data_IF_147971327879
#
_entry.id   IF_147971327879
#
_cell.length_a   1.000
_cell.length_b   1.000
_cell.length_c   1.000
_cell.angle_alpha   90.00
_cell.angle_beta   90.00
_cell.angle_gamma   90.00
#
_symmetry.space_group_name_H-M   'P 1'
#
loop_
_entity.id
_entity.type
_entity.pdbx_description
1 polymer ?
2 non-polymer ?
3 non-polymer ?
4 water ?
#
# COMPACT_ATOMS: atom_id res chain seq x y z
N UNK A 1 -23.97 48.41 15.87
CA UNK A 1 -23.09 48.79 14.72
C UNK A 1 -21.65 48.35 14.99
N UNK A 2 -20.84 48.28 13.93
CA UNK A 2 -19.41 47.97 14.08
C UNK A 2 -18.69 48.99 14.95
N UNK A 3 -17.66 48.55 15.66
CA UNK A 3 -16.87 49.43 16.46
C UNK A 3 -15.94 50.26 15.62
N UNK A 4 -15.28 51.23 16.22
CA UNK A 4 -14.35 52.11 15.53
C UNK A 4 -13.10 51.37 15.15
N UNK A 5 -12.58 50.59 16.07
CA UNK A 5 -11.46 49.76 15.79
C UNK A 5 -11.80 48.29 15.76
N UNK A 6 -10.88 47.50 15.26
CA UNK A 6 -11.03 46.06 15.26
C UNK A 6 -9.74 45.36 15.64
N UNK A 7 -9.84 44.34 16.50
CA UNK A 7 -8.74 43.41 16.75
C UNK A 7 -8.69 42.34 15.65
N UNK A 8 -7.56 42.23 14.99
CA UNK A 8 -7.30 41.15 14.04
C UNK A 8 -6.28 40.20 14.67
N UNK A 9 -6.69 38.96 14.97
CA UNK A 9 -5.80 37.99 15.58
C UNK A 9 -5.18 37.03 14.52
N UNK A 10 -3.87 37.11 14.39
CA UNK A 10 -3.16 36.73 13.21
C UNK A 10 -2.63 37.90 12.40
N UNK A 11 -1.32 37.99 12.31
CA UNK A 11 -0.66 39.18 11.78
C UNK A 11 0.28 38.83 10.62
N UNK A 12 0.17 37.56 10.29
CA UNK A 12 0.73 36.95 9.14
C UNK A 12 0.05 37.44 7.89
N UNK A 13 0.49 36.90 6.76
CA UNK A 13 -0.14 37.04 5.49
C UNK A 13 -1.63 37.02 5.48
N UNK A 14 -2.27 36.00 6.07
CA UNK A 14 -3.73 36.06 6.09
C UNK A 14 -4.22 37.30 6.82
N UNK A 15 -3.51 37.69 7.86
CA UNK A 15 -3.86 38.88 8.64
C UNK A 15 -3.86 40.16 7.79
N UNK A 16 -2.89 40.27 6.89
CA UNK A 16 -2.73 41.46 6.07
C UNK A 16 -3.94 41.63 5.14
N UNK A 17 -4.45 40.53 4.61
CA UNK A 17 -5.57 40.63 3.66
C UNK A 17 -6.82 40.96 4.49
N UNK A 18 -6.92 40.35 5.68
CA UNK A 18 -8.06 40.65 6.58
C UNK A 18 -8.10 42.13 6.93
N UNK A 19 -6.92 42.70 7.18
CA UNK A 19 -6.77 44.14 7.41
C UNK A 19 -7.36 44.92 6.23
N UNK A 20 -6.97 44.56 5.01
CA UNK A 20 -7.50 45.23 3.83
C UNK A 20 -9.04 45.14 3.78
N UNK A 21 -9.61 43.98 4.10
CA UNK A 21 -11.07 43.87 4.07
C UNK A 21 -11.72 44.74 5.15
N UNK A 22 -11.17 44.74 6.36
CA UNK A 22 -11.69 45.58 7.45
C UNK A 22 -11.68 47.05 7.06
N UNK A 23 -10.58 47.49 6.43
CA UNK A 23 -10.47 48.89 6.00
C UNK A 23 -11.52 49.18 4.93
N UNK A 24 -11.74 48.21 4.05
CA UNK A 24 -12.74 48.35 2.99
C UNK A 24 -14.15 48.52 3.58
N UNK A 25 -14.40 47.83 4.68
CA UNK A 25 -15.68 47.93 5.39
C UNK A 25 -15.85 49.24 6.12
N UNK A 26 -14.79 50.02 6.25
CA UNK A 26 -14.87 51.29 6.98
C UNK A 26 -14.30 51.32 8.39
N UNK A 27 -13.66 50.24 8.85
CA UNK A 27 -12.95 50.29 10.13
C UNK A 27 -11.79 51.29 10.04
N UNK A 28 -11.62 52.08 11.08
CA UNK A 28 -10.63 53.16 11.10
C UNK A 28 -9.23 52.71 11.50
N UNK A 29 -9.15 51.67 12.33
CA UNK A 29 -7.89 51.18 12.84
C UNK A 29 -7.98 49.68 13.04
N UNK A 30 -6.94 48.97 12.62
CA UNK A 30 -6.82 47.55 12.88
C UNK A 30 -5.68 47.33 13.89
N UNK A 31 -6.01 46.67 14.99
CA UNK A 31 -5.02 46.35 16.01
C UNK A 31 -4.66 44.87 15.92
N UNK A 32 -3.43 44.59 15.50
CA UNK A 32 -2.98 43.23 15.35
C UNK A 32 -2.61 42.64 16.69
N UNK A 33 -3.15 41.45 16.94
CA UNK A 33 -2.76 40.63 18.05
C UNK A 33 -2.11 39.39 17.47
N UNK A 34 -0.90 39.14 17.91
CA UNK A 34 -0.23 37.91 17.56
C UNK A 34 0.59 37.44 18.73
N UNK A 35 0.29 36.24 19.22
CA UNK A 35 0.88 35.74 20.45
C UNK A 35 2.35 35.39 20.24
N UNK A 36 2.84 35.61 19.02
CA UNK A 36 4.07 34.99 18.57
C UNK A 36 5.22 35.99 18.56
N UNK A 37 5.06 37.06 17.79
CA UNK A 37 5.96 38.21 17.87
C UNK A 37 5.23 39.50 17.53
N UNK A 38 4.00 39.63 18.03
CA UNK A 38 3.39 40.94 18.18
C UNK A 38 2.65 41.07 19.50
N UNK A 39 1.77 42.07 19.58
CA UNK A 39 0.94 42.27 20.77
C UNK A 39 0.10 41.05 21.14
N UNK A 40 0.25 40.54 22.35
CA UNK A 40 -0.48 39.35 22.76
C UNK A 40 -1.97 39.56 23.02
N UNK A 41 -2.78 38.57 22.70
CA UNK A 41 -4.15 38.65 23.17
C UNK A 41 -4.16 38.74 24.68
N UNK A 42 -4.99 39.61 25.22
CA UNK A 42 -5.28 39.59 26.65
C UNK A 42 -6.77 39.67 26.91
N UNK A 43 -7.26 38.84 27.84
CA UNK A 43 -8.67 38.75 28.18
C UNK A 43 -9.18 40.08 28.74
N UNK A 44 -8.23 40.85 29.21
CA UNK A 44 -8.47 42.17 29.77
C UNK A 44 -8.55 43.34 28.76
N UNK A 45 -8.36 43.08 27.47
CA UNK A 45 -8.39 44.13 26.41
C UNK A 45 -9.67 44.98 26.40
N UNK A 46 -9.56 46.29 26.10
CA UNK A 46 -10.76 47.12 25.88
C UNK A 46 -11.65 46.57 24.76
N UNK A 47 -12.97 46.61 24.93
CA UNK A 47 -13.84 45.94 23.97
C UNK A 47 -13.91 46.64 22.60
N UNK A 48 -13.61 45.83 21.58
CA UNK A 48 -13.76 46.16 20.16
C UNK A 48 -14.16 44.87 19.43
N UNK A 49 -14.73 45.02 18.24
CA UNK A 49 -14.93 43.89 17.33
C UNK A 49 -13.63 43.07 17.18
N UNK A 50 -13.76 41.75 17.04
CA UNK A 50 -12.59 40.87 16.82
C UNK A 50 -12.73 40.17 15.46
N UNK A 51 -11.59 39.83 14.86
CA UNK A 51 -11.57 38.90 13.74
C UNK A 51 -10.44 37.92 13.89
N UNK A 52 -10.70 36.65 13.56
CA UNK A 52 -9.63 35.64 13.70
C UNK A 52 -8.99 35.35 12.33
N UNK A 53 -7.86 35.99 12.09
CA UNK A 53 -7.18 35.86 10.80
C UNK A 53 -6.20 34.70 10.85
N UNK A 54 -6.72 33.48 11.01
CA UNK A 54 -5.87 32.29 11.03
C UNK A 54 -6.32 31.35 9.93
N UNK A 55 -5.42 31.01 9.00
CA UNK A 55 -5.75 30.17 7.85
C UNK A 55 -6.05 28.71 8.21
N UNK A 56 -5.30 28.16 9.15
CA UNK A 56 -5.53 26.81 9.60
C UNK A 56 -6.92 26.65 10.24
N UNK A 57 -7.73 25.73 9.74
CA UNK A 57 -9.12 25.59 10.20
C UNK A 57 -9.22 25.13 11.66
N UNK A 58 -8.37 24.18 12.03
CA UNK A 58 -8.36 23.63 13.38
C UNK A 58 -8.02 24.71 14.41
N UNK A 59 -6.94 25.46 14.13
CA UNK A 59 -6.48 26.53 15.02
C UNK A 59 -7.46 27.70 15.01
N UNK A 60 -7.96 28.09 13.84
CA UNK A 60 -9.00 29.14 13.80
C UNK A 60 -10.21 28.80 14.69
N UNK A 61 -10.68 27.54 14.66
CA UNK A 61 -11.79 27.10 15.53
C UNK A 61 -11.46 27.22 17.03
N UNK A 62 -10.31 26.87 17.43
CA UNK A 62 -9.89 26.91 18.82
C UNK A 62 -9.74 28.34 19.31
N UNK A 63 -9.14 29.12 18.53
CA UNK A 63 -8.99 30.55 18.87
C UNK A 63 -10.35 31.23 18.93
N UNK A 64 -11.18 30.98 17.92
CA UNK A 64 -12.55 31.43 17.91
C UNK A 64 -13.25 31.08 19.24
N UNK A 65 -13.10 29.83 19.68
CA UNK A 65 -13.67 29.40 20.95
C UNK A 65 -13.11 30.19 22.15
N UNK A 66 -11.85 30.36 22.22
CA UNK A 66 -11.23 31.14 23.30
C UNK A 66 -11.65 32.60 23.23
N UNK A 67 -11.64 33.22 22.21
CA UNK A 67 -12.06 34.63 22.11
C UNK A 67 -13.55 34.79 22.49
N UNK A 68 -14.39 33.93 21.92
CA UNK A 68 -15.83 33.94 22.23
C UNK A 68 -16.13 33.79 23.74
N UNK A 69 -15.39 32.87 24.37
CA UNK A 69 -15.48 32.56 25.80
C UNK A 69 -15.15 33.74 26.70
N UNK A 70 -14.33 34.65 26.20
CA UNK A 70 -14.01 35.88 26.92
C UNK A 70 -15.01 37.01 26.65
N UNK A 71 -16.10 36.68 25.97
CA UNK A 71 -17.18 37.62 25.66
C UNK A 71 -16.98 38.60 24.52
N UNK A 72 -15.93 38.42 23.71
CA UNK A 72 -15.74 39.26 22.54
C UNK A 72 -16.62 38.91 21.34
N UNK A 73 -17.02 39.93 20.58
CA UNK A 73 -17.80 39.71 19.39
C UNK A 73 -16.85 39.49 18.21
N UNK A 74 -17.04 38.38 17.52
CA UNK A 74 -16.19 38.04 16.39
C UNK A 74 -17.01 38.31 15.13
N UNK A 75 -16.72 39.42 14.48
CA UNK A 75 -17.54 39.88 13.36
C UNK A 75 -17.19 39.15 12.07
N UNK A 76 -18.02 39.37 11.04
CA UNK A 76 -17.67 38.90 9.68
C UNK A 76 -16.92 40.02 8.98
N UNK A 77 -15.90 39.66 8.22
CA UNK A 77 -15.27 40.62 7.33
C UNK A 77 -15.65 40.31 5.88
N UNK A 78 -16.42 41.21 5.24
CA UNK A 78 -17.01 40.98 3.91
C UNK A 78 -16.66 42.15 2.99
N UNK A 79 -15.78 41.88 2.02
CA UNK A 79 -15.40 42.92 1.07
C UNK A 79 -16.64 43.40 0.31
N UNK A 80 -16.67 44.69 0.00
CA UNK A 80 -17.81 45.31 -0.65
C UNK A 80 -18.03 44.79 -2.07
N UNK A 81 -16.99 44.21 -2.68
CA UNK A 81 -17.10 43.68 -4.06
C UNK A 81 -17.64 42.24 -4.06
N UNK A 82 -17.85 41.65 -2.88
CA UNK A 82 -18.45 40.32 -2.85
C UNK A 82 -19.89 40.48 -3.24
N UNK A 83 -20.39 39.57 -4.07
CA UNK A 83 -21.78 39.67 -4.53
C UNK A 83 -22.60 38.55 -3.87
N UNK A 84 -23.48 38.94 -2.96
CA UNK A 84 -24.18 37.98 -2.15
C UNK A 84 -25.70 38.06 -2.43
N UNK A 85 -26.31 36.95 -2.85
CA UNK A 85 -27.74 36.96 -3.20
C UNK A 85 -28.58 37.38 -1.98
N UNK A 86 -29.64 38.19 -2.19
CA UNK A 86 -30.55 38.55 -1.09
C UNK A 86 -31.15 37.31 -0.37
N UNK A 87 -31.19 36.17 -1.06
CA UNK A 87 -31.71 34.93 -0.44
C UNK A 87 -30.63 33.98 0.12
N UNK A 88 -29.36 34.36 -0.05
CA UNK A 88 -28.30 33.61 0.62
C UNK A 88 -28.31 33.91 2.13
N UNK A 89 -27.84 32.97 2.92
CA UNK A 89 -27.78 33.13 4.37
C UNK A 89 -26.33 33.10 4.80
N UNK A 90 -25.88 34.17 5.42
CA UNK A 90 -24.53 34.21 5.95
C UNK A 90 -24.65 34.38 7.47
N UNK A 91 -24.16 33.41 8.24
CA UNK A 91 -24.34 33.43 9.70
C UNK A 91 -23.79 34.75 10.21
N UNK A 92 -24.60 35.51 10.94
CA UNK A 92 -24.19 36.81 11.49
C UNK A 92 -23.16 36.75 12.62
N UNK A 93 -22.26 37.74 12.65
CA UNK A 93 -21.19 37.86 13.67
C UNK A 93 -20.57 36.53 13.98
N UNK A 94 -20.03 35.90 12.94
CA UNK A 94 -19.57 34.52 13.08
C UNK A 94 -18.16 34.33 12.51
N UNK A 95 -17.35 35.38 12.51
CA UNK A 95 -15.93 35.21 12.15
C UNK A 95 -15.71 34.75 10.70
N UNK A 96 -16.68 35.03 9.82
CA UNK A 96 -16.63 34.60 8.40
C UNK A 96 -15.82 35.60 7.60
N UNK A 97 -14.88 35.12 6.77
CA UNK A 97 -14.20 35.98 5.80
C UNK A 97 -14.73 35.80 4.39
N UNK A 98 -15.12 36.93 3.77
CA UNK A 98 -15.54 36.92 2.35
C UNK A 98 -14.69 37.92 1.57
N UNK A 99 -13.78 37.40 0.76
CA UNK A 99 -12.76 38.20 0.09
C UNK A 99 -13.29 38.91 -1.17
N UNK A 100 -12.46 39.73 -1.84
CA UNK A 100 -12.91 40.39 -3.09
C UNK A 100 -13.41 39.45 -4.20
N UNK A 101 -14.45 39.90 -4.91
CA UNK A 101 -15.02 39.21 -6.09
C UNK A 101 -15.56 37.78 -5.84
N UNK A 102 -15.76 37.45 -4.55
CA UNK A 102 -16.52 36.24 -4.18
C UNK A 102 -17.98 36.41 -4.61
N UNK A 103 -18.58 35.35 -5.13
CA UNK A 103 -19.99 35.37 -5.47
C UNK A 103 -20.69 34.24 -4.72
N UNK A 104 -21.80 34.60 -4.09
CA UNK A 104 -22.62 33.63 -3.34
C UNK A 104 -24.03 33.75 -3.91
N UNK A 105 -24.52 32.69 -4.57
CA UNK A 105 -25.80 32.74 -5.27
C UNK A 105 -26.99 32.25 -4.45
N UNK A 106 -28.19 32.38 -5.03
CA UNK A 106 -29.47 32.22 -4.33
C UNK A 106 -29.53 31.03 -3.34
N UNK A 107 -29.96 31.31 -2.11
CA UNK A 107 -30.24 30.27 -1.12
C UNK A 107 -29.04 29.48 -0.63
N UNK A 108 -27.82 29.83 -1.07
CA UNK A 108 -26.63 29.27 -0.40
C UNK A 108 -26.55 29.66 1.09
N UNK A 109 -25.94 28.80 1.89
CA UNK A 109 -25.75 29.09 3.31
C UNK A 109 -24.27 28.94 3.66
N UNK A 110 -23.76 29.94 4.38
CA UNK A 110 -22.39 29.98 4.85
C UNK A 110 -22.41 29.93 6.39
N UNK A 111 -21.70 28.95 6.95
CA UNK A 111 -21.70 28.72 8.41
C UNK A 111 -20.54 29.45 9.09
N UNK A 112 -20.58 29.49 10.43
CA UNK A 112 -19.54 30.21 11.20
C UNK A 112 -18.08 29.81 10.86
N UNK A 113 -17.19 30.79 10.91
CA UNK A 113 -15.76 30.58 10.77
C UNK A 113 -15.25 30.22 9.38
N UNK A 114 -16.14 30.28 8.39
CA UNK A 114 -15.77 29.93 7.00
C UNK A 114 -14.84 31.01 6.43
N UNK A 115 -13.85 30.61 5.63
CA UNK A 115 -13.14 31.57 4.74
C UNK A 115 -13.57 31.29 3.30
N UNK A 116 -14.11 32.30 2.63
CA UNK A 116 -14.33 32.28 1.18
C UNK A 116 -13.26 33.20 0.62
N UNK A 117 -12.20 32.61 0.05
CA UNK A 117 -11.06 33.36 -0.41
C UNK A 117 -11.22 33.96 -1.82
N UNK A 118 -10.23 34.75 -2.23
CA UNK A 118 -10.38 35.63 -3.37
C UNK A 118 -10.95 34.93 -4.60
N UNK A 119 -12.02 35.51 -5.15
CA UNK A 119 -12.64 35.07 -6.42
C UNK A 119 -13.23 33.67 -6.39
N UNK A 120 -13.47 33.13 -5.17
CA UNK A 120 -14.19 31.86 -5.02
C UNK A 120 -15.67 32.03 -5.39
N UNK A 121 -16.32 30.95 -5.74
CA UNK A 121 -17.74 31.06 -6.11
C UNK A 121 -18.53 29.97 -5.37
N UNK A 122 -19.61 30.34 -4.71
CA UNK A 122 -20.51 29.39 -4.01
C UNK A 122 -21.82 29.48 -4.76
N UNK A 123 -22.19 28.43 -5.50
CA UNK A 123 -23.37 28.49 -6.36
C UNK A 123 -24.67 28.34 -5.53
N UNK A 124 -25.82 28.54 -6.18
CA UNK A 124 -27.13 28.48 -5.53
C UNK A 124 -27.29 27.20 -4.67
N UNK A 125 -27.85 27.36 -3.47
CA UNK A 125 -28.27 26.22 -2.63
C UNK A 125 -27.16 25.38 -2.01
N UNK A 126 -25.91 25.87 -2.11
CA UNK A 126 -24.78 25.26 -1.39
C UNK A 126 -24.91 25.40 0.10
N UNK A 127 -24.26 24.49 0.84
CA UNK A 127 -24.09 24.65 2.28
C UNK A 127 -22.58 24.51 2.54
N UNK A 128 -21.97 25.56 3.08
CA UNK A 128 -20.57 25.50 3.42
C UNK A 128 -20.40 25.40 4.94
N UNK A 129 -19.91 24.25 5.37
CA UNK A 129 -19.84 23.90 6.79
C UNK A 129 -18.85 24.70 7.62
N UNK A 130 -19.13 24.78 8.93
CA UNK A 130 -18.38 25.68 9.80
C UNK A 130 -16.87 25.42 9.73
N UNK A 131 -16.12 26.52 9.77
CA UNK A 131 -14.64 26.54 9.77
C UNK A 131 -14.02 25.82 8.57
N UNK A 132 -14.77 25.81 7.47
CA UNK A 132 -14.18 25.37 6.23
C UNK A 132 -13.42 26.52 5.59
N UNK A 133 -12.51 26.20 4.67
CA UNK A 133 -11.79 27.19 3.89
C UNK A 133 -11.92 26.83 2.38
N UNK A 134 -12.64 27.68 1.65
CA UNK A 134 -12.78 27.55 0.21
C UNK A 134 -11.75 28.55 -0.33
N UNK A 135 -10.66 28.07 -0.87
CA UNK A 135 -9.57 28.99 -1.11
C UNK A 135 -9.65 29.72 -2.46
N UNK A 136 -8.55 30.38 -2.83
CA UNK A 136 -8.58 31.35 -3.93
C UNK A 136 -9.09 30.67 -5.20
N UNK A 137 -10.10 31.25 -5.84
CA UNK A 137 -10.58 30.73 -7.12
C UNK A 137 -11.27 29.37 -7.08
N UNK A 138 -11.44 28.75 -5.89
CA UNK A 138 -12.20 27.48 -5.79
C UNK A 138 -13.68 27.70 -6.01
N UNK A 139 -14.34 26.73 -6.61
CA UNK A 139 -15.77 26.97 -6.98
C UNK A 139 -16.61 25.76 -6.65
N UNK A 140 -17.76 26.01 -6.04
CA UNK A 140 -18.73 24.93 -5.76
C UNK A 140 -19.94 25.18 -6.65
N UNK A 141 -20.31 24.16 -7.42
CA UNK A 141 -21.48 24.19 -8.29
C UNK A 141 -22.76 24.13 -7.47
N UNK A 142 -23.92 24.12 -8.14
CA UNK A 142 -25.15 24.21 -7.39
C UNK A 142 -25.38 23.02 -6.45
N UNK A 143 -25.95 23.27 -5.28
CA UNK A 143 -26.34 22.22 -4.36
C UNK A 143 -25.26 21.37 -3.79
N UNK A 144 -24.08 21.94 -3.64
CA UNK A 144 -22.96 21.22 -3.09
C UNK A 144 -22.92 21.39 -1.59
N UNK A 145 -22.67 20.32 -0.85
CA UNK A 145 -22.54 20.40 0.61
C UNK A 145 -21.08 20.19 1.00
N UNK A 146 -20.45 21.23 1.57
CA UNK A 146 -19.10 21.08 2.06
C UNK A 146 -19.21 20.88 3.59
N UNK A 147 -18.57 19.84 4.09
CA UNK A 147 -18.65 19.48 5.53
C UNK A 147 -17.86 20.47 6.39
N UNK A 148 -18.02 20.34 7.70
CA UNK A 148 -17.27 21.17 8.65
C UNK A 148 -15.76 20.98 8.47
N UNK A 149 -15.00 22.06 8.67
CA UNK A 149 -13.54 21.97 8.71
C UNK A 149 -12.87 21.56 7.40
N UNK A 150 -13.61 21.60 6.29
CA UNK A 150 -13.05 21.17 5.01
C UNK A 150 -12.14 22.23 4.43
N UNK A 151 -11.23 21.81 3.54
CA UNK A 151 -10.32 22.75 2.88
C UNK A 151 -10.29 22.42 1.37
N UNK A 152 -10.72 23.39 0.57
CA UNK A 152 -10.73 23.28 -0.89
C UNK A 152 -9.58 24.09 -1.39
N UNK A 153 -8.63 23.46 -2.08
CA UNK A 153 -7.41 24.14 -2.43
C UNK A 153 -7.57 25.09 -3.59
N UNK A 154 -6.53 25.85 -3.84
CA UNK A 154 -6.53 26.83 -4.92
C UNK A 154 -7.02 26.25 -6.25
N UNK A 155 -8.00 26.94 -6.85
CA UNK A 155 -8.53 26.57 -8.16
C UNK A 155 -9.18 25.18 -8.22
N UNK A 156 -9.59 24.64 -7.07
CA UNK A 156 -10.33 23.38 -7.09
C UNK A 156 -11.83 23.63 -7.42
N UNK A 157 -12.55 22.58 -7.75
CA UNK A 157 -14.00 22.68 -7.92
C UNK A 157 -14.72 21.37 -7.56
N UNK A 158 -16.02 21.52 -7.31
CA UNK A 158 -16.90 20.39 -6.96
C UNK A 158 -18.12 20.46 -7.89
N UNK A 159 -18.37 19.38 -8.63
CA UNK A 159 -19.57 19.27 -9.49
C UNK A 159 -20.92 19.32 -8.74
N UNK A 160 -22.02 19.67 -9.46
CA UNK A 160 -23.32 19.88 -8.82
C UNK A 160 -23.78 18.71 -7.95
N UNK A 161 -24.48 19.05 -6.86
CA UNK A 161 -25.21 18.09 -6.00
C UNK A 161 -24.34 17.24 -5.08
N UNK A 162 -23.03 17.42 -5.15
CA UNK A 162 -22.11 16.58 -4.38
C UNK A 162 -21.89 17.02 -2.92
N UNK A 163 -21.48 16.06 -2.10
CA UNK A 163 -21.11 16.34 -0.69
C UNK A 163 -19.65 15.92 -0.47
N UNK A 164 -18.97 16.70 0.35
CA UNK A 164 -17.64 16.37 0.80
C UNK A 164 -17.74 16.21 2.32
N UNK A 165 -17.35 15.05 2.83
CA UNK A 165 -17.45 14.74 4.26
C UNK A 165 -16.59 15.64 5.15
N UNK A 166 -17.05 15.88 6.38
CA UNK A 166 -16.30 16.65 7.38
C UNK A 166 -14.82 16.29 7.36
N UNK A 167 -13.99 17.31 7.51
CA UNK A 167 -12.54 17.18 7.74
C UNK A 167 -11.79 16.69 6.50
N UNK A 168 -12.35 16.96 5.31
CA UNK A 168 -11.70 16.51 4.08
C UNK A 168 -10.87 17.62 3.47
N UNK A 169 -9.98 17.26 2.56
CA UNK A 169 -9.15 18.21 1.83
C UNK A 169 -9.33 17.89 0.35
N UNK A 170 -9.63 18.91 -0.44
CA UNK A 170 -9.64 18.80 -1.90
C UNK A 170 -8.41 19.57 -2.33
N UNK A 171 -7.50 18.92 -3.03
CA UNK A 171 -6.20 19.54 -3.27
C UNK A 171 -6.29 20.65 -4.29
N UNK A 172 -5.29 21.54 -4.31
CA UNK A 172 -5.19 22.57 -5.36
C UNK A 172 -5.42 21.98 -6.75
N UNK A 173 -6.29 22.62 -7.54
CA UNK A 173 -6.57 22.17 -8.91
C UNK A 173 -7.44 20.92 -9.07
N UNK A 174 -7.86 20.31 -7.94
CA UNK A 174 -8.68 19.08 -8.01
C UNK A 174 -10.12 19.30 -8.46
N UNK A 175 -10.69 18.30 -9.12
CA UNK A 175 -12.05 18.39 -9.59
C UNK A 175 -12.81 17.23 -8.96
N UNK A 176 -13.68 17.51 -8.02
CA UNK A 176 -14.45 16.46 -7.39
C UNK A 176 -15.67 16.12 -8.21
N UNK A 177 -15.70 14.90 -8.72
CA UNK A 177 -16.76 14.43 -9.58
C UNK A 177 -17.70 13.35 -9.00
N UNK A 178 -17.32 12.77 -7.87
CA UNK A 178 -18.21 11.88 -7.12
C UNK A 178 -18.43 12.21 -5.64
N UNK A 179 -19.63 11.93 -5.18
CA UNK A 179 -20.06 12.07 -3.80
C UNK A 179 -19.11 11.39 -2.83
N UNK A 180 -18.81 12.05 -1.72
CA UNK A 180 -17.80 11.56 -0.79
C UNK A 180 -18.31 11.61 0.63
N UNK A 181 -18.65 10.47 1.16
CA UNK A 181 -19.26 10.42 2.47
C UNK A 181 -18.29 10.05 3.56
N UNK A 182 -17.14 9.60 3.16
CA UNK A 182 -16.04 9.26 4.03
C UNK A 182 -14.94 10.27 3.81
N UNK A 183 -14.35 10.77 4.90
CA UNK A 183 -13.34 11.82 4.84
C UNK A 183 -12.07 11.32 4.19
N UNK A 184 -11.35 12.24 3.58
CA UNK A 184 -10.05 11.96 3.00
C UNK A 184 -9.40 13.15 2.33
N UNK A 185 -8.31 12.88 1.62
CA UNK A 185 -7.59 13.87 0.80
C UNK A 185 -7.68 13.43 -0.66
N UNK A 186 -8.31 14.29 -1.47
CA UNK A 186 -8.65 14.02 -2.87
C UNK A 186 -7.90 14.98 -3.79
N UNK A 187 -7.22 14.43 -4.78
CA UNK A 187 -6.32 15.21 -5.64
C UNK A 187 -6.50 14.78 -7.10
N UNK A 188 -6.25 15.70 -8.05
CA UNK A 188 -6.33 15.36 -9.47
C UNK A 188 -7.61 15.73 -10.20
N UNK A 189 -7.63 15.43 -11.48
CA UNK A 189 -8.79 15.64 -12.30
C UNK A 189 -9.01 14.35 -13.08
N UNK A 190 -9.90 13.47 -12.63
CA UNK A 190 -10.80 13.71 -11.51
C UNK A 190 -10.15 13.52 -10.16
N UNK A 191 -10.76 14.01 -9.11
CA UNK A 191 -10.17 13.89 -7.82
C UNK A 191 -10.26 12.46 -7.31
N UNK A 192 -9.18 11.97 -6.77
CA UNK A 192 -9.08 10.60 -6.26
C UNK A 192 -8.40 10.65 -4.91
N UNK A 193 -8.82 9.74 -4.02
CA UNK A 193 -8.26 9.61 -2.68
C UNK A 193 -6.75 9.45 -2.73
N UNK A 194 -6.04 10.14 -1.84
CA UNK A 194 -4.58 10.10 -1.81
C UNK A 194 -4.09 8.90 -1.02
N UNK B 1 6.22 -16.15 4.57
CA UNK B 1 7.07 -15.37 3.69
C UNK B 1 8.53 -15.70 3.83
N UNK B 2 9.19 -15.93 2.72
CA UNK B 2 10.61 -16.14 2.70
C UNK B 2 11.30 -15.00 3.39
N UNK B 3 12.45 -15.28 3.98
CA UNK B 3 13.34 -14.29 4.57
C UNK B 3 14.08 -13.49 3.53
N UNK B 4 14.94 -12.59 3.95
CA UNK B 4 15.73 -11.78 3.00
C UNK B 4 16.90 -12.56 2.42
N UNK B 5 17.70 -13.18 3.29
CA UNK B 5 18.80 -14.04 2.89
C UNK B 5 18.47 -15.51 3.19
N UNK B 6 19.37 -16.40 2.76
CA UNK B 6 19.23 -17.84 2.96
C UNK B 6 20.56 -18.48 3.34
N UNK B 7 20.51 -19.46 4.26
CA UNK B 7 21.69 -20.29 4.56
C UNK B 7 21.72 -21.50 3.63
N UNK B 8 22.75 -21.60 2.81
CA UNK B 8 22.96 -22.76 1.93
C UNK B 8 24.05 -23.69 2.48
N UNK B 9 23.65 -24.83 3.02
CA UNK B 9 24.61 -25.83 3.50
C UNK B 9 25.09 -26.73 2.35
N UNK B 10 26.39 -26.73 2.12
CA UNK B 10 27.01 -27.45 1.01
C UNK B 10 27.66 -26.43 0.08
N UNK B 11 28.96 -26.48 -0.08
CA UNK B 11 29.65 -25.43 -0.78
C UNK B 11 29.95 -25.82 -2.22
N UNK B 12 29.62 -27.04 -2.57
CA UNK B 12 30.03 -27.62 -3.83
C UNK B 12 29.43 -27.00 -5.06
N UNK B 13 29.74 -27.63 -6.18
CA UNK B 13 28.93 -27.65 -7.36
C UNK B 13 27.46 -27.56 -7.14
N UNK B 14 26.85 -28.54 -6.50
CA UNK B 14 25.42 -28.46 -6.25
C UNK B 14 25.03 -27.17 -5.51
N UNK B 15 25.89 -26.73 -4.60
CA UNK B 15 25.68 -25.47 -3.90
C UNK B 15 25.60 -24.25 -4.80
N UNK B 16 26.44 -24.19 -5.84
CA UNK B 16 26.41 -23.11 -6.83
C UNK B 16 25.07 -23.00 -7.60
N UNK B 17 24.51 -24.13 -8.02
CA UNK B 17 23.19 -24.10 -8.68
C UNK B 17 22.06 -23.72 -7.71
N UNK B 18 22.14 -24.18 -6.46
CA UNK B 18 21.11 -23.85 -5.47
C UNK B 18 21.14 -22.36 -5.23
N UNK B 19 22.34 -21.79 -5.18
CA UNK B 19 22.48 -20.34 -5.09
C UNK B 19 21.77 -19.60 -6.23
N UNK B 20 21.95 -20.05 -7.47
CA UNK B 20 21.27 -19.41 -8.60
C UNK B 20 19.76 -19.48 -8.45
N UNK B 21 19.24 -20.63 -8.02
CA UNK B 21 17.80 -20.75 -7.85
C UNK B 21 17.31 -19.79 -6.77
N UNK B 22 18.02 -19.76 -5.64
CA UNK B 22 17.67 -18.87 -4.54
C UNK B 22 17.55 -17.43 -5.02
N UNK B 23 18.53 -16.95 -5.80
CA UNK B 23 18.48 -15.56 -6.30
C UNK B 23 17.35 -15.30 -7.29
N UNK B 24 17.07 -16.29 -8.15
CA UNK B 24 15.90 -16.24 -9.02
C UNK B 24 14.59 -16.06 -8.23
N UNK B 25 14.50 -16.73 -7.09
CA UNK B 25 13.34 -16.65 -6.21
C UNK B 25 13.20 -15.27 -5.55
N UNK B 26 14.30 -14.53 -5.52
CA UNK B 26 14.29 -13.20 -4.95
C UNK B 26 15.09 -13.05 -3.68
N UNK B 27 15.72 -14.13 -3.19
CA UNK B 27 16.62 -14.01 -2.04
C UNK B 27 17.72 -13.02 -2.42
N UNK B 28 18.06 -12.13 -1.48
CA UNK B 28 19.03 -11.07 -1.72
C UNK B 28 20.47 -11.57 -1.68
N UNK B 29 20.74 -12.48 -0.74
CA UNK B 29 22.09 -12.99 -0.52
C UNK B 29 22.06 -14.43 -0.05
N UNK B 30 23.05 -15.20 -0.51
CA UNK B 30 23.23 -16.59 -0.08
C UNK B 30 24.47 -16.74 0.83
N UNK B 31 24.25 -17.37 1.98
CA UNK B 31 25.31 -17.59 2.95
C UNK B 31 25.62 -19.08 3.07
N UNK B 32 26.83 -19.44 2.67
CA UNK B 32 27.24 -20.84 2.60
C UNK B 32 27.75 -21.36 3.93
N UNK B 33 27.25 -22.51 4.37
CA UNK B 33 27.71 -23.17 5.56
C UNK B 33 28.44 -24.45 5.27
N UNK B 34 29.55 -24.67 5.93
CA UNK B 34 30.16 -25.98 5.99
C UNK B 34 30.48 -26.39 7.41
N UNK B 46 21.51 -15.01 12.39
CA UNK B 46 20.84 -13.74 12.12
C UNK B 46 19.34 -13.68 11.87
N UNK B 47 18.56 -14.91 11.85
CA UNK B 47 18.68 -16.10 11.04
C UNK B 47 17.30 -16.67 10.74
N UNK B 48 17.42 -17.41 9.61
CA UNK B 48 17.13 -17.16 8.18
C UNK B 48 16.55 -18.51 7.64
N UNK B 49 15.85 -18.50 6.52
CA UNK B 49 15.51 -19.75 5.84
C UNK B 49 16.76 -20.60 5.60
N UNK B 50 16.60 -21.91 5.62
CA UNK B 50 17.67 -22.88 5.31
C UNK B 50 17.40 -23.63 4.02
N UNK B 51 18.49 -24.03 3.35
CA UNK B 51 18.46 -25.08 2.32
C UNK B 51 19.68 -26.00 2.36
N UNK B 52 19.45 -27.30 2.18
CA UNK B 52 20.51 -28.31 2.19
C UNK B 52 20.91 -28.64 0.77
N UNK B 53 22.05 -28.09 0.34
CA UNK B 53 22.59 -28.28 -1.02
C UNK B 53 23.59 -29.39 -1.05
N UNK B 54 23.14 -30.60 -0.74
CA UNK B 54 24.02 -31.77 -0.76
C UNK B 54 23.41 -32.79 -1.71
N UNK B 55 24.18 -33.18 -2.74
CA UNK B 55 23.65 -34.09 -3.74
C UNK B 55 23.46 -35.49 -3.19
N UNK B 56 24.40 -35.92 -2.34
CA UNK B 56 24.34 -37.23 -1.71
C UNK B 56 23.09 -37.33 -0.84
N UNK B 57 22.20 -38.27 -1.20
CA UNK B 57 20.89 -38.41 -0.56
C UNK B 57 20.96 -38.78 0.90
N UNK B 58 21.92 -39.66 1.24
CA UNK B 58 22.09 -40.15 2.60
C UNK B 58 22.51 -39.01 3.51
N UNK B 59 23.49 -38.22 3.06
CA UNK B 59 24.00 -37.08 3.87
C UNK B 59 22.95 -35.93 3.94
N UNK B 60 22.29 -35.64 2.81
CA UNK B 60 21.21 -34.66 2.77
C UNK B 60 20.12 -35.00 3.79
N UNK B 61 19.69 -36.27 3.82
CA UNK B 61 18.70 -36.71 4.82
C UNK B 61 19.22 -36.51 6.26
N UNK B 62 20.47 -36.85 6.51
CA UNK B 62 21.08 -36.68 7.82
C UNK B 62 21.05 -35.28 8.36
N UNK B 63 21.50 -34.37 7.51
CA UNK B 63 21.56 -32.96 7.85
C UNK B 63 20.14 -32.39 7.99
N UNK B 64 19.29 -32.75 7.02
CA UNK B 64 17.88 -32.37 7.07
C UNK B 64 17.27 -32.75 8.44
N UNK B 65 17.54 -33.94 8.89
CA UNK B 65 16.97 -34.44 10.13
C UNK B 65 17.49 -33.67 11.35
N UNK B 66 18.78 -33.44 11.36
CA UNK B 66 19.39 -32.58 12.33
C UNK B 66 18.83 -31.18 12.38
N UNK B 67 18.71 -30.52 11.26
CA UNK B 67 18.28 -29.16 11.27
C UNK B 67 16.76 -29.05 11.63
N UNK B 68 15.96 -29.92 11.07
CA UNK B 68 14.50 -30.02 11.34
C UNK B 68 14.18 -30.26 12.80
N UNK B 69 14.95 -31.16 13.43
CA UNK B 69 14.77 -31.56 14.83
C UNK B 69 14.78 -30.38 15.77
N UNK B 70 15.53 -29.36 15.36
CA UNK B 70 15.72 -28.16 16.16
C UNK B 70 14.75 -27.02 15.83
N UNK B 71 13.76 -27.32 14.99
CA UNK B 71 12.67 -26.41 14.71
C UNK B 71 12.92 -25.42 13.60
N UNK B 72 14.08 -25.53 12.93
CA UNK B 72 14.43 -24.63 11.82
C UNK B 72 13.68 -24.97 10.53
N UNK B 73 13.36 -23.95 9.74
CA UNK B 73 12.63 -24.10 8.51
C UNK B 73 13.56 -24.32 7.31
N UNK B 74 13.39 -25.46 6.67
CA UNK B 74 14.15 -25.80 5.47
C UNK B 74 13.23 -25.56 4.27
N UNK B 75 13.46 -24.48 3.53
CA UNK B 75 12.53 -24.10 2.45
C UNK B 75 12.70 -24.98 1.23
N UNK B 76 11.72 -24.93 0.32
CA UNK B 76 11.92 -25.44 -1.05
C UNK B 76 12.62 -24.36 -1.91
N UNK B 77 13.61 -24.74 -2.73
CA UNK B 77 14.13 -23.82 -3.76
C UNK B 77 13.56 -24.21 -5.13
N UNK B 78 12.68 -23.36 -5.66
CA UNK B 78 11.93 -23.65 -6.88
C UNK B 78 12.18 -22.55 -7.91
N UNK B 79 12.78 -22.92 -9.03
CA UNK B 79 13.06 -21.92 -10.08
C UNK B 79 11.75 -21.43 -10.70
N UNK B 80 11.69 -20.15 -11.07
CA UNK B 80 10.45 -19.60 -11.67
C UNK B 80 10.00 -20.19 -13.01
N UNK B 81 10.92 -20.83 -13.73
CA UNK B 81 10.60 -21.48 -15.00
C UNK B 81 10.05 -22.93 -14.85
N UNK B 82 10.08 -23.47 -13.63
CA UNK B 82 9.49 -24.77 -13.41
C UNK B 82 7.99 -24.67 -13.60
N UNK B 83 7.41 -25.64 -14.29
CA UNK B 83 5.97 -25.61 -14.52
C UNK B 83 5.37 -26.70 -13.69
N UNK B 84 4.52 -26.30 -12.75
CA UNK B 84 3.97 -27.20 -11.74
C UNK B 84 2.45 -27.16 -11.81
N UNK B 85 1.82 -28.28 -12.15
CA UNK B 85 0.35 -28.35 -12.23
C UNK B 85 -0.30 -27.84 -10.94
N UNK B 86 -1.43 -27.11 -11.06
CA UNK B 86 -2.19 -26.73 -9.86
C UNK B 86 -2.63 -27.89 -8.99
N UNK B 87 -2.75 -29.09 -9.57
CA UNK B 87 -3.14 -30.28 -8.80
C UNK B 87 -1.94 -31.14 -8.31
N UNK B 88 -0.73 -30.82 -8.77
CA UNK B 88 0.47 -31.46 -8.21
C UNK B 88 0.66 -31.06 -6.75
N UNK B 89 1.21 -31.98 -5.97
CA UNK B 89 1.46 -31.69 -4.54
C UNK B 89 2.95 -31.65 -4.30
N UNK B 90 3.45 -30.46 -4.00
CA UNK B 90 4.85 -30.30 -3.64
C UNK B 90 4.93 -29.99 -2.16
N UNK B 91 5.50 -30.91 -1.37
CA UNK B 91 5.50 -30.77 0.10
C UNK B 91 6.08 -29.39 0.51
N UNK B 92 5.36 -28.67 1.37
CA UNK B 92 5.78 -27.31 1.73
C UNK B 92 6.94 -27.29 2.72
N UNK B 93 7.83 -26.31 2.56
CA UNK B 93 9.00 -26.12 3.43
C UNK B 93 9.69 -27.44 3.71
N UNK B 94 10.10 -28.13 2.64
CA UNK B 94 10.58 -29.51 2.74
C UNK B 94 11.98 -29.75 2.09
N UNK B 95 12.73 -28.67 1.92
CA UNK B 95 14.09 -28.76 1.38
C UNK B 95 14.12 -29.43 0.01
N UNK B 96 13.09 -29.15 -0.79
CA UNK B 96 12.98 -29.65 -2.16
C UNK B 96 13.68 -28.67 -3.10
N UNK B 97 14.52 -29.21 -3.99
CA UNK B 97 15.12 -28.44 -5.10
C UNK B 97 14.41 -28.73 -6.43
N UNK B 98 13.94 -27.65 -7.06
CA UNK B 98 13.35 -27.75 -8.40
C UNK B 98 14.00 -26.76 -9.37
N UNK B 99 14.84 -27.31 -10.25
CA UNK B 99 15.74 -26.55 -11.12
C UNK B 99 15.01 -25.95 -12.34
N UNK B 100 15.70 -25.13 -13.17
CA UNK B 100 15.05 -24.61 -14.39
C UNK B 100 14.46 -25.67 -15.34
N UNK B 101 13.32 -25.28 -15.93
CA UNK B 101 12.59 -26.02 -16.94
C UNK B 101 12.11 -27.41 -16.50
N UNK B 102 12.03 -27.61 -15.20
CA UNK B 102 11.38 -28.84 -14.68
C UNK B 102 9.87 -28.76 -14.95
N UNK B 103 9.25 -29.85 -15.40
CA UNK B 103 7.78 -29.84 -15.51
C UNK B 103 7.24 -30.87 -14.55
N UNK B 104 6.24 -30.52 -13.74
CA UNK B 104 5.55 -31.51 -12.89
C UNK B 104 4.07 -31.49 -13.28
N UNK B 105 3.58 -32.60 -13.82
CA UNK B 105 2.20 -32.59 -14.30
C UNK B 105 1.15 -33.04 -13.29
N UNK B 106 -0.11 -33.08 -13.74
CA UNK B 106 -1.29 -33.21 -12.87
C UNK B 106 -1.24 -34.32 -11.80
N UNK B 107 -1.54 -33.95 -10.56
CA UNK B 107 -1.63 -34.89 -9.43
C UNK B 107 -0.34 -35.60 -9.02
N UNK B 108 0.80 -35.25 -9.62
CA UNK B 108 2.09 -35.77 -9.13
C UNK B 108 2.37 -35.28 -7.70
N UNK B 109 3.03 -36.11 -6.91
CA UNK B 109 3.47 -35.74 -5.57
C UNK B 109 5.00 -35.78 -5.46
N UNK B 110 5.57 -34.67 -4.97
CA UNK B 110 7.00 -34.60 -4.62
C UNK B 110 7.13 -34.55 -3.08
N UNK B 111 7.84 -35.53 -2.53
CA UNK B 111 8.08 -35.65 -1.10
C UNK B 111 9.32 -34.86 -0.65
N UNK B 112 9.55 -34.80 0.68
CA UNK B 112 10.57 -33.89 1.20
C UNK B 112 11.97 -34.25 0.75
N UNK B 113 12.84 -33.25 0.60
CA UNK B 113 14.27 -33.47 0.33
C UNK B 113 14.64 -33.94 -1.08
N UNK B 114 13.65 -33.93 -1.97
CA UNK B 114 13.83 -34.37 -3.36
C UNK B 114 14.61 -33.31 -4.16
N UNK B 115 15.45 -33.76 -5.09
CA UNK B 115 16.03 -32.85 -6.06
C UNK B 115 15.44 -33.23 -7.43
N UNK B 116 14.88 -32.26 -8.14
CA UNK B 116 14.54 -32.44 -9.55
C UNK B 116 15.39 -31.55 -10.44
N UNK B 117 16.45 -32.12 -11.01
CA UNK B 117 17.50 -31.34 -11.65
C UNK B 117 17.12 -30.91 -13.07
N UNK B 118 18.01 -30.19 -13.72
CA UNK B 118 17.63 -29.31 -14.82
C UNK B 118 16.85 -30.06 -15.89
N UNK B 119 15.70 -29.50 -16.27
CA UNK B 119 14.93 -30.05 -17.41
C UNK B 119 14.39 -31.48 -17.23
N UNK B 120 14.31 -31.93 -15.99
CA UNK B 120 13.65 -33.18 -15.68
C UNK B 120 12.12 -33.03 -15.80
N UNK B 121 11.43 -34.16 -15.94
CA UNK B 121 9.98 -34.17 -16.13
C UNK B 121 9.38 -35.27 -15.27
N UNK B 122 8.38 -34.88 -14.46
CA UNK B 122 7.64 -35.75 -13.57
C UNK B 122 6.20 -35.77 -14.11
N UNK B 123 5.80 -36.85 -14.74
CA UNK B 123 4.50 -36.85 -15.39
C UNK B 123 3.34 -36.95 -14.39
N UNK B 124 2.12 -36.81 -14.90
CA UNK B 124 0.90 -36.88 -14.09
C UNK B 124 0.88 -38.13 -13.17
N UNK B 125 0.44 -37.91 -11.94
CA UNK B 125 0.14 -38.97 -10.97
C UNK B 125 1.40 -39.70 -10.44
N UNK B 126 2.59 -39.15 -10.70
CA UNK B 126 3.84 -39.71 -10.14
C UNK B 126 3.94 -39.47 -8.62
N UNK B 127 4.71 -40.31 -7.95
CA UNK B 127 5.06 -40.14 -6.55
C UNK B 127 6.59 -40.22 -6.50
N UNK B 128 7.23 -39.12 -6.14
CA UNK B 128 8.68 -39.07 -6.05
C UNK B 128 9.07 -39.10 -4.56
N UNK B 129 9.62 -40.23 -4.13
CA UNK B 129 9.87 -40.52 -2.71
C UNK B 129 10.91 -39.63 -2.07
N UNK B 130 10.79 -39.44 -0.74
CA UNK B 130 11.66 -38.51 -0.02
C UNK B 130 13.16 -38.72 -0.27
N UNK B 131 13.90 -37.62 -0.38
CA UNK B 131 15.37 -37.61 -0.57
C UNK B 131 15.88 -38.30 -1.82
N UNK B 132 15.00 -38.44 -2.80
CA UNK B 132 15.42 -38.92 -4.12
C UNK B 132 16.03 -37.81 -4.98
N UNK B 133 16.79 -38.20 -5.99
CA UNK B 133 17.39 -37.24 -6.89
C UNK B 133 17.11 -37.73 -8.31
N UNK B 134 16.23 -37.00 -9.00
CA UNK B 134 15.95 -37.13 -10.44
C UNK B 134 16.89 -36.14 -11.18
N UNK B 135 17.88 -36.68 -11.86
CA UNK B 135 18.99 -35.89 -12.38
C UNK B 135 18.63 -35.13 -13.60
N UNK B 136 19.62 -34.43 -14.13
CA UNK B 136 19.44 -33.58 -15.31
C UNK B 136 18.80 -34.35 -16.50
N UNK B 137 17.69 -33.82 -17.02
CA UNK B 137 17.01 -34.38 -18.18
C UNK B 137 16.35 -35.74 -17.94
N UNK B 138 16.31 -36.22 -16.69
CA UNK B 138 15.65 -37.53 -16.40
C UNK B 138 14.14 -37.36 -16.40
N UNK B 139 13.39 -38.37 -16.87
CA UNK B 139 11.93 -38.19 -17.07
C UNK B 139 11.17 -39.40 -16.57
N UNK B 140 10.12 -39.17 -15.76
CA UNK B 140 9.31 -40.29 -15.28
C UNK B 140 8.01 -40.16 -16.01
N UNK B 141 7.58 -41.24 -16.66
CA UNK B 141 6.29 -41.22 -17.33
C UNK B 141 5.15 -41.28 -16.30
N UNK B 142 3.91 -41.33 -16.80
CA UNK B 142 2.72 -41.26 -15.93
C UNK B 142 2.69 -42.37 -14.89
N UNK B 143 2.20 -42.04 -13.69
CA UNK B 143 1.95 -43.04 -12.63
C UNK B 143 3.20 -43.78 -12.16
N UNK B 144 4.37 -43.16 -12.28
CA UNK B 144 5.60 -43.84 -11.87
C UNK B 144 5.83 -43.59 -10.38
N UNK B 145 6.27 -44.60 -9.64
CA UNK B 145 6.58 -44.39 -8.22
C UNK B 145 8.09 -44.52 -7.99
N UNK B 146 8.72 -43.42 -7.59
CA UNK B 146 10.16 -43.47 -7.27
C UNK B 146 10.25 -43.65 -5.75
N UNK B 147 11.02 -44.65 -5.31
CA UNK B 147 11.10 -44.98 -3.88
C UNK B 147 11.94 -43.93 -3.18
N UNK B 148 11.99 -43.99 -1.85
CA UNK B 148 12.84 -43.10 -1.06
C UNK B 148 14.31 -43.27 -1.39
N UNK B 149 15.07 -42.18 -1.35
CA UNK B 149 16.53 -42.23 -1.45
C UNK B 149 17.06 -42.66 -2.83
N UNK B 150 16.18 -42.69 -3.83
CA UNK B 150 16.57 -43.16 -5.17
C UNK B 150 17.39 -42.13 -5.96
N UNK B 151 18.17 -42.62 -6.92
CA UNK B 151 18.94 -41.77 -7.80
C UNK B 151 18.70 -42.18 -9.28
N UNK B 152 18.18 -41.26 -10.08
CA UNK B 152 17.97 -41.45 -11.52
C UNK B 152 19.00 -40.59 -12.24
N UNK B 153 19.89 -41.24 -12.99
CA UNK B 153 21.06 -40.58 -13.61
C UNK B 153 20.69 -39.70 -14.77
N UNK B 154 21.63 -38.94 -15.27
CA UNK B 154 21.41 -38.01 -16.34
C UNK B 154 20.75 -38.69 -17.54
N UNK B 155 19.69 -38.07 -18.01
CA UNK B 155 18.99 -38.53 -19.18
C UNK B 155 18.36 -39.92 -19.09
N UNK B 156 18.15 -40.41 -17.89
CA UNK B 156 17.45 -41.68 -17.70
C UNK B 156 15.95 -41.51 -17.86
N UNK B 157 15.19 -42.59 -17.98
CA UNK B 157 13.74 -42.45 -18.02
C UNK B 157 13.12 -43.74 -17.49
N UNK B 158 11.86 -43.63 -17.05
CA UNK B 158 11.11 -44.72 -16.49
C UNK B 158 9.76 -44.74 -17.22
N UNK B 159 9.42 -45.89 -17.78
CA UNK B 159 8.16 -46.06 -18.55
C UNK B 159 6.94 -45.97 -17.61
N UNK B 160 5.71 -45.75 -18.18
CA UNK B 160 4.54 -45.54 -17.32
C UNK B 160 4.26 -46.66 -16.31
N UNK B 161 3.69 -46.28 -15.17
CA UNK B 161 3.15 -47.20 -14.17
C UNK B 161 4.18 -47.95 -13.33
N UNK B 162 5.46 -47.79 -13.67
CA UNK B 162 6.51 -48.55 -12.99
C UNK B 162 6.88 -48.03 -11.60
N UNK B 163 7.48 -48.89 -10.78
CA UNK B 163 7.99 -48.48 -9.46
C UNK B 163 9.45 -48.87 -9.32
N UNK B 164 10.25 -47.97 -8.78
CA UNK B 164 11.65 -48.21 -8.44
C UNK B 164 11.78 -48.29 -6.93
N UNK B 165 12.29 -49.42 -6.45
CA UNK B 165 12.31 -49.70 -5.02
C UNK B 165 13.26 -48.76 -4.31
N UNK B 166 12.99 -48.52 -3.02
CA UNK B 166 13.83 -47.62 -2.22
C UNK B 166 15.31 -47.92 -2.38
N UNK B 167 16.11 -46.85 -2.37
CA UNK B 167 17.56 -46.91 -2.35
C UNK B 167 18.19 -47.34 -3.71
N UNK B 168 17.36 -47.44 -4.74
CA UNK B 168 17.85 -47.87 -6.07
C UNK B 168 18.58 -46.78 -6.88
N UNK B 169 19.41 -47.22 -7.82
CA UNK B 169 20.08 -46.31 -8.72
C UNK B 169 19.74 -46.68 -10.16
N UNK B 170 19.26 -45.70 -10.93
CA UNK B 170 19.04 -45.89 -12.37
C UNK B 170 20.19 -45.13 -13.04
N UNK B 171 21.06 -45.84 -13.77
CA UNK B 171 22.28 -45.21 -14.34
C UNK B 171 21.99 -44.09 -15.34
N UNK B 172 22.98 -43.24 -15.61
CA UNK B 172 22.81 -42.27 -16.70
C UNK B 172 22.42 -42.95 -18.03
N UNK B 173 21.45 -42.40 -18.74
CA UNK B 173 21.05 -42.94 -20.06
C UNK B 173 20.21 -44.21 -19.99
N UNK B 174 19.88 -44.72 -18.79
CA UNK B 174 19.14 -45.99 -18.65
C UNK B 174 17.67 -45.83 -18.94
N UNK B 175 17.03 -46.86 -19.46
CA UNK B 175 15.57 -46.89 -19.63
C UNK B 175 14.96 -48.03 -18.84
N UNK B 176 14.22 -47.68 -17.79
CA UNK B 176 13.59 -48.69 -16.96
C UNK B 176 12.30 -49.09 -17.68
N UNK B 177 12.26 -50.33 -18.13
CA UNK B 177 11.12 -50.82 -18.93
C UNK B 177 10.20 -51.77 -18.17
N UNK B 178 10.71 -52.38 -17.10
CA UNK B 178 9.89 -53.23 -16.23
C UNK B 178 10.16 -52.98 -14.74
N UNK B 179 9.22 -53.38 -13.88
CA UNK B 179 9.55 -53.39 -12.46
C UNK B 179 10.60 -54.45 -12.24
N UNK B 180 11.60 -54.11 -11.43
CA UNK B 180 12.60 -55.08 -11.01
C UNK B 180 12.21 -55.69 -9.67
N UNK B 183 15.41 -53.80 -5.04
CA UNK B 183 16.31 -52.62 -5.17
C UNK B 183 17.66 -53.02 -5.80
N UNK B 184 18.28 -52.09 -6.50
CA UNK B 184 19.46 -52.45 -7.31
C UNK B 184 20.01 -51.24 -8.02
N UNK B 185 21.09 -51.43 -8.75
CA UNK B 185 21.64 -50.42 -9.66
C UNK B 185 21.30 -50.95 -11.05
N UNK B 186 20.57 -50.15 -11.85
CA UNK B 186 20.10 -50.64 -13.19
C UNK B 186 20.66 -49.74 -14.27
N UNK B 187 21.28 -50.34 -15.28
CA UNK B 187 21.94 -49.56 -16.33
C UNK B 187 21.54 -50.09 -17.69
N UNK B 188 21.60 -49.22 -18.71
CA UNK B 188 21.30 -49.61 -20.09
C UNK B 188 19.88 -49.35 -20.64
N UNK B 189 19.67 -49.74 -21.89
CA UNK B 189 18.39 -49.63 -22.62
C UNK B 189 18.13 -51.01 -23.25
N UNK B 190 17.28 -51.86 -22.61
CA UNK B 190 16.54 -51.56 -21.38
C UNK B 190 17.44 -51.68 -20.15
N UNK B 191 17.07 -51.02 -19.05
CA UNK B 191 17.89 -51.05 -17.85
C UNK B 191 17.89 -52.42 -17.21
N UNK B 192 19.07 -52.98 -16.94
CA UNK B 192 19.16 -54.19 -16.13
C UNK B 192 20.23 -54.15 -15.03
N UNK B 193 20.08 -55.04 -14.06
CA UNK B 193 20.97 -55.07 -12.90
C UNK B 193 22.43 -55.04 -13.33
N UNK B 194 23.17 -54.08 -12.78
CA UNK B 194 24.59 -53.87 -13.08
C UNK B 194 25.42 -54.98 -12.48
#
# INVERSE_FOLDING_TARGET
ARTEKIYIYGASGHGLVCEDVAKNMGYKECIFLDDFKGMKFESTLPKYDFFIAIGNNEIRKKIYQKISENGFKIVNLIHKSALISPSAIVEENAGILIMPYVVINAKAKIEKGVILNTSSVIEHECVIGEFSHVSVGAKCAGNVKIGKNCFLGINSCVLPNLSLADDSILGGGATLVKNQDEKGVFVGVPAKRM
ARTEKIYIYGASGHGLVCEDVAKNMGYKECIFLDDFKGMKFESTLPKYDFFIAIGNNEIRKKIYQKISENGFKIVNLIHKSALISPSAIVEENAGILIMPYVVINAKAKIEKGVILNTSSVIEHECVIGEFSHVSVGAKCAGNVKIGKNCFLGINSCVLPNLSLADDSILGGGATLVKNQDEKGVFVGVPAKRM
#
